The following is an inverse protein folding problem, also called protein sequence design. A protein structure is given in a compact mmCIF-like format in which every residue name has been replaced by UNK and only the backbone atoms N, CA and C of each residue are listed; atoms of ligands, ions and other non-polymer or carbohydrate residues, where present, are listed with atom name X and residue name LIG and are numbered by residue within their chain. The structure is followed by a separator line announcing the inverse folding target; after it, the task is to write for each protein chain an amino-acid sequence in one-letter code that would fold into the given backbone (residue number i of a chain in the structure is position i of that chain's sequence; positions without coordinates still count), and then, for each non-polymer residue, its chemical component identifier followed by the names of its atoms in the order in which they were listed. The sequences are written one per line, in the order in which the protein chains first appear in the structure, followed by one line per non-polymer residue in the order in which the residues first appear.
data_IF_895879998706
#
_entry.id   IF_895879998706
#
_cell.length_a   1.000
_cell.length_b   1.000
_cell.length_c   1.000
_cell.angle_alpha   90.00
_cell.angle_beta   90.00
_cell.angle_gamma   90.00
#
_symmetry.space_group_name_H-M   'P 1'
#
loop_
_entity.id
_entity.type
_entity.pdbx_description
1 polymer ?
#
# COMPACT_ATOMS: atom_id res chain seq x y z
N UNK A 1 16.62 -1.38 11.88
CA UNK A 1 16.31 -2.79 12.63
C UNK A 1 15.25 -3.10 12.01
N UNK A 2 13.80 -2.55 12.64
CA UNK A 2 12.85 -2.75 12.15
C UNK A 2 12.09 -1.72 11.16
N UNK A 3 12.74 -0.87 11.34
CA UNK A 3 11.98 -0.41 10.06
C UNK A 3 11.93 -0.99 8.61
N UNK A 4 12.39 -1.72 8.82
CA UNK A 4 12.30 -2.39 7.81
C UNK A 4 11.12 -3.53 7.17
N UNK A 5 10.49 -3.35 8.33
CA UNK A 5 9.11 -4.26 7.91
C UNK A 5 8.07 -3.66 7.20
N UNK A 6 8.35 -2.45 6.76
CA UNK A 6 7.52 -1.83 5.95
C UNK A 6 7.86 -1.65 4.86
N UNK A 7 6.50 -1.27 3.63
CA UNK A 7 7.43 -1.06 2.40
C UNK A 7 7.06 0.31 1.55
N UNK A 8 7.80 0.97 0.73
CA UNK A 8 6.86 1.89 0.12
C UNK A 8 6.11 2.18 0.46
N UNK A 9 4.81 1.49 0.17
CA UNK A 9 3.35 2.28 0.08
C UNK A 9 3.24 3.22 1.40
N UNK A 10 3.60 2.38 2.53
CA UNK A 10 3.62 2.68 3.51
C UNK A 10 4.13 4.59 4.17
N UNK A 11 5.56 3.89 3.89
CA UNK A 11 5.90 5.39 3.75
C UNK A 11 5.60 6.43 2.94
N UNK A 12 4.95 6.20 1.75
CA UNK A 12 3.73 7.61 1.20
C UNK A 12 2.72 7.95 1.69
N UNK A 13 2.28 6.56 2.09
CA UNK A 13 1.20 7.15 2.88
C UNK A 13 0.91 7.96 4.13
N UNK A 14 2.33 7.48 4.95
CA UNK A 14 2.39 8.05 6.26
C UNK A 14 3.19 9.46 5.90
N UNK A 15 3.51 9.60 4.99
CA UNK A 15 4.55 11.09 4.41
C UNK A 15 3.10 11.86 3.72
N UNK A 16 1.80 11.67 3.51
CA UNK A 16 0.83 12.19 2.99
C UNK A 16 -0.25 12.24 4.19
N UNK A 17 -0.05 11.62 5.71
CA UNK A 17 -0.54 11.42 6.56
C UNK A 17 -2.06 10.54 6.45
N UNK A 18 -1.97 9.55 5.64
CA UNK A 18 -3.02 8.76 5.25
C UNK A 18 -3.15 7.82 5.73
N UNK A 19 -3.74 7.32 6.99
CA UNK A 19 -3.46 6.15 7.66
C UNK A 19 -4.31 4.91 6.96
N UNK A 20 -3.89 3.48 7.19
CA UNK A 20 -4.45 2.40 6.95
C UNK A 20 -5.68 2.09 6.77
N UNK A 21 -6.47 3.02 7.67
CA UNK A 21 -7.69 2.40 7.97
C UNK A 21 -8.44 3.65 7.01
N UNK A 22 -8.07 4.68 6.61
CA UNK A 22 -8.20 5.27 5.50
C UNK A 22 -8.11 4.89 3.92
N UNK A 23 -7.20 4.16 3.68
CA UNK A 23 -6.98 3.64 2.62
C UNK A 23 -8.15 1.86 2.64
N UNK A 24 -8.23 1.67 3.61
CA UNK A 24 -9.04 0.16 3.19
C UNK A 24 -10.60 0.75 3.50
N UNK A 25 -11.00 1.88 4.07
CA UNK A 25 -11.99 2.58 3.79
C UNK A 25 -12.46 2.82 2.17
N UNK A 26 -11.59 3.81 1.57
CA UNK A 26 -11.42 4.11 0.71
C UNK A 26 -11.71 3.34 -0.50
N UNK A 27 -10.83 2.20 -0.31
CA UNK A 27 -10.96 1.31 -1.30
C UNK A 27 -11.98 -0.22 -0.71
N UNK A 28 -12.90 -0.24 -0.02
CA UNK A 28 -13.54 -1.23 0.34
C UNK A 28 -12.79 -2.38 0.59
N UNK A 29 -11.52 -2.31 1.27
CA UNK A 29 -11.03 -3.26 1.77
C UNK A 29 -10.84 -3.30 2.98
N UNK A 30 -10.81 -4.66 3.59
CA UNK A 30 -10.56 -4.70 5.09
C UNK A 30 -8.84 -4.48 5.69
N UNK A 31 -9.10 -3.72 7.11
CA UNK A 31 -7.90 -3.19 7.78
C UNK A 31 -6.97 -3.58 7.50
N UNK A 32 -7.06 -5.63 7.53
CA UNK A 32 -5.68 -6.41 7.86
C UNK A 32 -5.45 -6.86 6.01
N UNK A 33 -6.43 -6.55 5.04
CA UNK A 33 -5.86 -6.38 3.86
C UNK A 33 -4.47 -5.40 3.93
N UNK A 34 -5.04 -4.28 4.07
CA UNK A 34 -4.37 -2.95 3.67
C UNK A 34 -2.65 -2.80 4.28
N UNK A 35 -3.17 -3.67 5.69
CA UNK A 35 -1.74 -3.58 6.50
C UNK A 35 -0.88 -4.72 6.13
N UNK A 36 -1.21 -5.99 5.64
CA UNK A 36 -0.34 -6.59 4.79
C UNK A 36 0.49 -6.17 4.16
N UNK A 37 -0.41 -5.39 3.23
CA UNK A 37 0.40 -4.63 2.03
C UNK A 37 1.54 -3.84 2.49
N UNK A 38 1.21 -3.64 3.35
CA UNK A 38 2.27 -2.52 4.24
C UNK A 38 3.15 -2.76 4.24
N UNK A 39 2.65 -4.10 5.01
CA UNK A 39 3.78 -4.68 6.14
C UNK A 39 4.67 -5.30 5.28
N UNK A 40 4.11 -5.74 3.73
CA UNK A 40 4.71 -6.97 3.05
C UNK A 40 4.72 -8.18 3.35
N UNK A 41 3.76 -8.32 4.09
CA UNK A 41 3.34 -9.84 4.58
C UNK A 41 2.32 -10.35 3.18
N UNK A 42 1.36 -9.93 2.59
CA UNK A 42 1.01 -9.96 1.83
C UNK A 42 1.42 -9.04 0.54
N UNK A 43 1.36 -9.94 -0.65
CA UNK A 43 1.84 -9.50 -2.26
C UNK A 43 0.58 -9.18 -2.55
N UNK A 44 -0.12 -7.98 -3.13
CA UNK A 44 -1.01 -7.96 -3.75
C UNK A 44 -1.04 -8.39 -5.24
N UNK A 45 -2.12 -8.92 -5.87
CA UNK A 45 -1.94 -9.24 -7.16
C UNK A 45 -1.94 -8.37 -8.20
N UNK A 46 -1.29 -8.07 -9.50
CA UNK A 46 -1.23 -6.92 -10.09
C UNK A 46 -2.79 -6.52 -10.16
N UNK A 47 -3.50 -7.30 -10.91
CA UNK A 47 -4.99 -6.84 -10.45
C UNK A 47 -5.25 -5.87 -9.39
N UNK A 48 -5.37 -6.13 -8.49
CA UNK A 48 -5.46 -5.44 -6.91
C UNK A 48 -4.66 -4.66 -6.57
N UNK A 49 -3.27 -4.37 -7.50
CA UNK A 49 -2.31 -3.49 -7.13
C UNK A 49 -2.98 -2.26 -7.62
N UNK A 50 -3.30 -2.37 -9.36
CA UNK A 50 -3.92 -1.63 -10.13
C UNK A 50 -5.21 -1.09 -9.32
N UNK A 51 -6.03 -1.57 -8.66
CA UNK A 51 -6.98 -1.37 -8.01
C UNK A 51 -6.17 -0.43 -6.49
N UNK A 52 -5.35 -0.44 -5.62
CA UNK A 52 -4.92 0.24 -4.83
C UNK A 52 -3.64 1.65 -5.62
N UNK A 53 -3.74 1.12 -6.83
CA UNK A 53 -2.44 2.47 -7.07
C UNK A 53 -4.04 3.90 -7.66
N UNK A 54 -5.46 3.70 -8.31
CA UNK A 54 -6.24 4.02 -8.74
C UNK A 54 -6.51 4.72 -7.46
N UNK A 55 -7.42 3.69 -6.63
CA UNK A 55 -7.79 4.63 -5.35
C UNK A 55 -6.98 5.38 -4.67
N UNK A 56 -5.70 5.17 -4.42
CA UNK A 56 -4.72 5.90 -3.79
C UNK A 56 -4.47 7.57 -4.38
N UNK A 57 -4.25 7.23 -5.87
CA UNK A 57 -4.37 8.41 -6.80
C UNK A 57 -5.45 9.29 -6.41
N UNK A 58 -6.73 8.72 -6.51
CA UNK A 58 -7.79 9.23 -7.27
C UNK A 58 -8.50 9.99 -5.56
N UNK A 59 -8.19 9.47 -4.27
CA UNK A 59 -8.48 9.49 -3.28
C UNK A 59 -7.66 10.79 -2.68
N UNK A 60 -6.57 10.13 -2.56
CA UNK A 60 -5.39 11.10 -1.76
C UNK A 60 -4.14 11.47 -2.76
N UNK A 61 -4.44 11.49 -3.89
CA UNK A 61 -3.05 12.49 -4.80
C UNK A 61 -1.83 11.57 -5.14
N UNK A 62 -2.09 10.35 -4.56
CA UNK A 62 -0.56 9.94 -4.18
C UNK A 62 -0.35 9.04 -5.25
N UNK A 63 1.17 9.09 -6.18
CA UNK A 63 1.42 7.81 -6.89
C UNK A 63 2.11 7.07 -6.18
N UNK A 64 1.70 5.70 -6.67
CA UNK A 64 1.87 4.46 -5.87
C UNK A 64 2.79 3.68 -7.49
N UNK A 65 3.84 3.02 -7.10
CA UNK A 65 4.87 2.44 -7.66
C UNK A 65 4.76 1.07 -7.18
N UNK A 66 4.85 0.36 -8.77
CA UNK A 66 4.75 -1.46 -8.41
C UNK A 66 5.48 -1.92 -7.22
N UNK A 67 6.49 -0.75 -7.31
CA UNK A 67 7.99 -1.36 -6.31
C UNK A 67 7.80 -1.24 -5.10
N UNK A 68 6.82 0.09 -4.83
CA UNK A 68 6.51 0.36 -3.17
C UNK A 68 5.69 -1.05 -2.90
N UNK A 69 4.89 -1.85 -3.34
CA UNK A 69 4.40 -3.09 -2.69
C UNK A 69 4.99 -4.20 -3.18
N UNK A 70 5.64 -4.13 -4.16
CA UNK A 70 6.09 -5.53 -4.33
C UNK A 70 7.77 -5.32 -5.05
N UNK A 71 8.34 -5.99 -4.09
CA UNK A 71 9.66 -6.06 -4.23
C UNK A 71 10.32 -7.25 -4.53
N UNK A 72 10.17 -7.13 -6.10
CA UNK A 72 10.12 -8.54 -6.82
C UNK A 72 11.39 -9.19 -6.90
N UNK A 73 12.29 -7.89 -6.74
CA UNK A 73 13.63 -8.89 -6.66
C UNK A 73 14.03 -9.39 -5.99
N UNK A 74 13.48 -9.08 -4.64
CA UNK A 74 13.73 -9.63 -3.31
C UNK A 74 13.31 -11.09 -3.15
N UNK A 75 12.42 -11.58 -3.87
CA UNK A 75 11.87 -12.89 -4.15
C UNK A 75 12.48 -13.59 -4.59
#
# INVERSE_FOLDING_TARGET
MKEKEYNGLYYKLKDHGVTIYAVAKAGGWSWQQVAGWVKGTRVPQLATFRNIRSVVKSKFGIDVELEDVWRGGER
#
